data_IF_373195394829
#
_entry.id   IF_373195394829
#
_cell.length_a   1.000
_cell.length_b   1.000
_cell.length_c   1.000
_cell.angle_alpha   90.00
_cell.angle_beta   90.00
_cell.angle_gamma   90.00
#
_symmetry.space_group_name_H-M   'P 1'
#
loop_
_entity.id
_entity.type
_entity.pdbx_description
1 polymer ?
#
# COMPACT_ATOMS: atom_id res chain seq x y z
N UNK A 1 3.30 11.77 16.28
CA UNK A 1 2.97 11.10 15.40
C UNK A 1 1.42 10.98 15.16
N UNK A 2 0.58 11.27 16.10
CA UNK A 2 -0.82 11.52 16.04
C UNK A 2 -0.92 12.31 15.07
N UNK A 3 -0.56 13.87 15.54
CA UNK A 3 -0.91 15.01 14.27
C UNK A 3 -0.73 14.97 12.97
N UNK A 4 0.61 13.89 12.47
CA UNK A 4 0.96 13.68 11.24
C UNK A 4 0.36 12.70 10.21
N UNK A 5 -0.54 12.01 11.44
CA UNK A 5 -1.85 10.77 10.84
C UNK A 5 -2.53 11.92 10.56
N UNK A 6 -3.32 12.44 11.13
CA UNK A 6 -4.03 13.02 10.54
C UNK A 6 -3.92 14.53 9.47
N UNK A 7 -2.91 14.82 9.46
CA UNK A 7 -2.66 15.49 8.53
C UNK A 7 -2.52 15.00 7.20
N UNK A 8 -1.74 13.55 7.40
CA UNK A 8 -1.47 13.02 5.82
C UNK A 8 -3.53 12.24 5.34
N UNK A 9 -3.88 12.17 6.21
CA UNK A 9 -5.37 11.74 5.97
C UNK A 9 -6.06 12.70 5.25
N UNK A 10 -6.03 13.94 6.15
CA UNK A 10 -6.52 15.57 5.15
C UNK A 10 -6.00 15.70 3.93
N UNK A 11 -4.68 15.43 3.98
CA UNK A 11 -3.83 16.28 2.58
C UNK A 11 -3.48 14.90 1.93
N UNK A 12 -2.98 14.06 2.07
CA UNK A 12 -2.97 13.10 1.13
C UNK A 12 -3.93 11.50 0.93
N UNK A 13 -4.90 11.83 1.20
CA UNK A 13 -5.96 11.06 1.16
C UNK A 13 -5.68 10.05 1.59
N UNK A 14 -5.08 9.64 2.83
CA UNK A 14 -4.49 8.37 3.56
C UNK A 14 -5.63 7.94 4.15
N UNK A 15 -5.92 6.75 3.86
CA UNK A 15 -6.79 5.52 4.13
C UNK A 15 -5.94 4.88 6.38
N UNK A 16 -5.12 4.95 5.97
CA UNK A 16 -3.85 4.76 7.34
C UNK A 16 -2.55 5.68 6.73
N UNK A 17 -2.08 5.68 7.76
CA UNK A 17 -0.50 6.72 8.36
C UNK A 17 0.07 6.39 9.62
N UNK A 18 1.36 5.98 9.22
CA UNK A 18 1.85 6.02 10.66
C UNK A 18 3.78 5.95 10.36
N UNK A 19 4.03 5.52 11.63
CA UNK A 19 5.58 4.78 11.77
C UNK A 19 5.48 3.45 11.32
N UNK A 20 6.64 3.02 10.55
CA UNK A 20 6.29 1.76 10.56
C UNK A 20 7.61 1.23 9.84
N UNK A 21 8.15 -0.39 10.74
CA UNK A 21 9.44 -0.76 10.55
C UNK A 21 9.62 -1.79 9.66
N UNK A 22 10.34 -1.45 8.22
CA UNK A 22 10.49 -2.61 6.98
C UNK A 22 11.72 -3.38 7.28
N UNK A 23 11.85 -4.52 7.27
CA UNK A 23 12.65 -5.40 7.05
C UNK A 23 13.98 -5.44 5.56
N UNK A 24 14.84 -4.54 5.45
CA UNK A 24 15.78 -5.38 4.63
C UNK A 24 16.47 -6.03 4.77
N UNK A 25 17.97 -6.19 5.21
CA UNK A 25 19.22 -6.54 5.90
C UNK A 25 18.85 -6.11 7.43
N UNK A 26 18.40 -4.90 7.93
CA UNK A 26 17.85 -4.69 8.82
C UNK A 26 16.31 -3.93 8.70
N UNK A 27 16.19 -4.23 10.42
CA UNK A 27 15.05 -3.05 10.67
C UNK A 27 15.60 -1.42 10.16
N UNK A 28 14.20 -0.95 9.62
CA UNK A 28 14.39 0.46 9.14
C UNK A 28 13.41 1.04 9.19
N UNK A 29 13.70 2.47 10.52
CA UNK A 29 12.24 3.10 10.43
C UNK A 29 11.66 4.33 9.17
N UNK A 30 10.47 3.99 9.08
CA UNK A 30 10.03 4.95 8.02
C UNK A 30 8.65 5.81 8.53
N UNK A 31 8.23 6.63 7.74
CA UNK A 31 6.67 7.04 7.37
C UNK A 31 6.54 6.22 6.70
N UNK A 32 5.03 5.82 7.07
CA UNK A 32 4.50 4.78 5.80
C UNK A 32 2.70 5.61 5.54
N UNK A 33 2.54 5.48 4.21
CA UNK A 33 1.08 5.72 3.94
C UNK A 33 -0.11 4.33 3.11
N UNK A 34 -0.55 4.28 3.63
CA UNK A 34 -2.31 3.42 2.52
C UNK A 34 -3.11 4.60 1.87
N UNK A 35 -2.91 4.79 0.14
CA UNK A 35 -3.33 5.72 -0.56
C UNK A 35 -3.59 4.96 -1.92
N UNK A 36 -4.73 4.86 -2.59
CA UNK A 36 -5.13 4.65 -3.47
C UNK A 36 -4.69 3.30 -4.09
N UNK A 37 -4.29 2.38 -3.52
CA UNK A 37 -3.83 0.53 -3.93
C UNK A 37 -2.62 0.92 -3.67
N UNK A 38 -1.60 1.47 -2.85
CA UNK A 38 -0.60 1.68 -2.60
C UNK A 38 -0.28 1.97 -1.08
N UNK A 39 1.09 1.38 -1.03
CA UNK A 39 1.77 1.35 0.43
C UNK A 39 3.23 1.98 0.10
N UNK A 40 3.21 3.58 0.34
CA UNK A 40 4.18 4.49 0.09
C UNK A 40 5.39 4.79 1.41
N UNK A 41 6.69 5.07 1.49
CA UNK A 41 6.99 4.98 2.37
C UNK A 41 7.86 6.20 2.18
N UNK A 42 8.27 6.82 3.32
CA UNK A 42 8.91 8.26 3.77
C UNK A 42 10.33 7.56 4.80
N UNK A 43 11.42 8.64 4.67
CA UNK A 43 12.49 9.14 5.94
C UNK A 43 11.39 9.25 7.24
N UNK A 44 10.26 10.61 6.77
CA UNK A 44 9.67 10.97 7.80
C UNK A 44 8.51 11.13 7.67
N UNK A 45 7.82 11.77 8.46
CA UNK A 45 5.72 12.09 7.92
C UNK A 45 6.43 13.91 7.32
N UNK A 46 7.55 14.37 7.56
CA UNK A 46 8.10 16.17 6.96
C UNK A 46 7.86 15.99 5.76
N UNK A 47 8.56 14.98 5.15
CA UNK A 47 9.12 14.34 4.16
C UNK A 47 7.56 14.46 3.15
N UNK A 48 7.06 13.30 3.50
CA UNK A 48 5.57 13.18 3.19
C UNK A 48 4.47 14.60 2.79
N UNK A 49 4.91 15.14 4.13
CA UNK A 49 3.64 16.91 4.02
C UNK A 49 4.05 17.48 3.42
N UNK A 50 5.37 17.75 3.02
CA UNK A 50 6.54 18.77 2.13
C UNK A 50 5.96 17.93 0.38
N UNK A 51 5.20 17.11 0.30
CA UNK A 51 5.16 16.70 -0.98
C UNK A 51 6.85 15.79 -1.64
N UNK A 52 7.27 15.30 -0.96
CA UNK A 52 8.90 14.70 -1.54
C UNK A 52 8.58 13.11 -1.60
N UNK A 53 8.92 13.03 -3.24
CA UNK A 53 8.54 11.84 -3.71
C UNK A 53 8.78 10.23 -2.30
N UNK A 54 8.06 9.10 -2.56
CA UNK A 54 7.94 8.05 -1.76
C UNK A 54 9.62 7.42 -1.84
N UNK A 55 10.21 6.91 -1.27
CA UNK A 55 11.59 6.21 -1.41
C UNK A 55 11.03 4.79 -1.58
N UNK A 56 9.93 4.68 -1.31
CA UNK A 56 9.31 3.01 -1.67
C UNK A 56 8.24 3.24 -2.11
N UNK A 57 7.81 2.58 -2.70
CA UNK A 57 5.71 2.24 -3.24
C UNK A 57 5.96 0.72 -3.31
N UNK A 58 5.02 0.13 -2.95
CA UNK A 58 4.35 -1.08 -3.01
C UNK A 58 3.20 -1.12 -3.44
N UNK A 59 3.01 -1.97 -4.27
CA UNK A 59 1.58 -1.86 -4.89
C UNK A 59 0.69 -2.71 -4.07
N UNK A 60 -0.31 -2.56 -3.95
CA UNK A 60 -1.15 -3.24 -2.81
C UNK A 60 -2.45 -3.81 -4.25
N UNK A 61 -2.18 -4.13 -5.68
CA UNK A 61 -3.16 -4.13 -6.35
C UNK A 61 -2.67 -6.02 -6.54
N UNK A 62 -3.07 -7.02 -6.16
CA UNK A 62 -2.71 -8.19 -5.60
C UNK A 62 -1.68 -8.69 -4.46
N UNK A 63 -1.76 -8.06 -3.77
CA UNK A 63 -1.21 -8.19 -2.30
C UNK A 63 -2.12 -9.11 -1.34
N UNK A 64 -1.31 -9.73 -0.83
CA UNK A 64 -1.40 -11.41 -0.13
C UNK A 64 -1.07 -10.73 1.09
N UNK A 65 -1.85 -10.83 2.48
CA UNK A 65 -1.18 -10.52 3.86
C UNK A 65 -0.94 -12.06 4.14
N UNK A 66 0.10 -12.59 4.58
CA UNK A 66 0.41 -13.78 4.88
C UNK A 66 0.13 -14.58 6.57
N UNK A 67 0.85 -13.22 7.58
CA UNK A 67 0.79 -13.49 8.61
C UNK A 67 0.97 -12.28 9.63
N UNK A 68 0.18 -11.70 11.11
CA UNK A 68 0.61 -11.16 11.83
C UNK A 68 1.16 -11.88 13.15
N UNK A 69 2.35 -12.14 12.84
CA UNK A 69 2.40 -12.50 14.26
C UNK A 69 2.85 -11.54 15.14
N UNK A 70 1.89 -11.73 16.50
CA UNK A 70 2.07 -10.67 17.75
C UNK A 70 3.30 -11.97 18.47
N UNK A 71 4.42 -11.47 17.75
CA UNK A 71 5.59 -12.09 18.45
C UNK A 71 5.93 -11.02 19.91
N UNK A 72 6.55 -11.53 20.88
CA UNK A 72 6.73 -11.02 22.34
C UNK A 72 7.27 -9.21 22.25
N UNK A 73 7.72 -9.07 21.14
CA UNK A 73 8.75 -7.52 21.09
C UNK A 73 7.77 -7.27 20.17
N UNK A 74 7.21 -7.13 18.91
CA UNK A 74 6.59 -6.00 18.30
C UNK A 74 5.60 -6.90 16.96
N UNK A 75 4.43 -6.22 17.03
CA UNK A 75 3.41 -6.95 16.00
C UNK A 75 3.89 -6.64 14.33
N UNK A 76 4.27 -7.80 13.94
CA UNK A 76 4.70 -7.94 12.40
C UNK A 76 4.03 -8.40 11.63
N UNK A 77 4.06 -7.87 10.43
CA UNK A 77 3.40 -7.99 9.35
C UNK A 77 3.75 -8.32 8.19
N UNK A 78 3.48 -9.75 8.01
CA UNK A 78 4.29 -10.43 6.75
C UNK A 78 3.06 -10.10 5.42
N UNK A 79 3.66 -9.21 4.37
CA UNK A 79 2.89 -8.69 2.76
C UNK A 79 3.86 -9.60 2.00
N UNK A 80 2.95 -9.93 0.85
CA UNK A 80 3.60 -10.21 -0.69
C UNK A 80 2.93 -9.77 -1.62
N UNK A 81 3.74 -8.59 -1.87
CA UNK A 81 3.28 -7.43 -2.94
C UNK A 81 4.45 -6.99 -3.90
N UNK A 82 4.19 -6.82 -5.28
CA UNK A 82 5.56 -6.32 -6.32
C UNK A 82 5.69 -4.88 -6.06
N UNK A 83 7.03 -4.69 -6.25
CA UNK A 83 7.08 -2.78 -6.33
C UNK A 83 6.50 -2.34 -7.31
N UNK A 84 6.27 -0.71 -7.23
CA UNK A 84 5.25 -0.56 -8.19
C UNK A 84 6.28 -0.31 -9.48
N UNK A 85 7.59 -0.08 -8.79
CA UNK A 85 8.28 -0.39 -10.53
C UNK A 85 8.61 -1.30 -11.13
N UNK A 86 8.53 -2.22 -10.41
CA UNK A 86 8.66 -3.57 -11.19
C UNK A 86 7.48 -4.73 -10.64
N UNK A 87 6.23 -4.80 -11.59
CA UNK A 87 5.19 -5.24 -11.30
C UNK A 87 5.07 -6.62 -11.09
N UNK A 88 5.78 -7.11 -12.10
CA UNK A 88 5.81 -8.51 -12.19
C UNK A 88 6.62 -9.46 -11.07
N UNK A 89 7.46 -8.68 -10.01
CA UNK A 89 8.06 -9.51 -9.28
C UNK A 89 7.60 -9.02 -7.95
N UNK A 90 6.68 -10.46 -7.32
CA UNK A 90 6.47 -10.36 -5.88
C UNK A 90 7.34 -10.64 -5.20
N UNK A 91 7.55 -9.67 -4.06
CA UNK A 91 8.36 -9.78 -2.87
C UNK A 91 7.89 -9.83 -1.23
N UNK A 92 8.39 -10.56 -0.58
CA UNK A 92 8.38 -10.38 1.03
C UNK A 92 8.03 -9.01 1.52
N UNK A 93 7.25 -8.70 2.00
CA UNK A 93 7.58 -7.61 3.17
C UNK A 93 7.38 -7.55 4.21
N UNK A 94 8.42 -7.59 4.88
CA UNK A 94 8.52 -7.68 6.78
C UNK A 94 8.40 -6.37 7.07
N UNK A 95 7.16 -6.20 7.52
CA UNK A 95 6.72 -4.85 8.31
C UNK A 95 6.15 -4.61 9.97
N UNK A 96 6.93 -4.12 10.76
CA UNK A 96 6.48 -4.34 12.10
C UNK A 96 6.06 -2.80 12.15
N UNK A 97 4.57 -2.91 13.27
CA UNK A 97 4.38 -1.74 13.80
C UNK A 97 5.00 -1.53 15.20
N UNK A 98 4.64 -0.37 15.39
CA UNK A 98 4.63 0.00 17.37
C UNK A 98 3.87 -0.66 18.47
N UNK A 99 2.65 -1.13 17.61
CA UNK A 99 1.31 -1.40 18.32
C UNK A 99 0.70 -2.49 18.05
N UNK A 100 0.06 -3.34 18.65
CA UNK A 100 -0.56 -4.81 17.58
C UNK A 100 -2.07 -3.62 17.13
N UNK A 101 -2.34 -2.50 17.73
CA UNK A 101 -3.61 -1.66 16.89
C UNK A 101 -3.29 -1.38 15.85
N UNK A 102 -2.56 -0.69 15.29
CA UNK A 102 -1.61 0.18 14.46
C UNK A 102 -1.28 -1.21 13.45
N UNK A 103 -1.18 -2.18 13.83
CA UNK A 103 -0.56 -3.45 12.72
C UNK A 103 -1.73 -4.24 12.09
N UNK A 104 -2.61 -4.08 13.40
CA UNK A 104 -4.35 -4.39 12.27
C UNK A 104 -5.00 -3.91 12.09
N UNK A 105 -4.94 -2.29 12.20
CA UNK A 105 -5.54 -0.83 11.40
C UNK A 105 -4.39 -1.01 10.29
N UNK A 106 -3.04 -1.25 10.06
CA UNK A 106 -2.89 -1.33 8.44
C UNK A 106 -3.14 -2.48 7.69
N UNK A 107 -3.29 -3.87 8.44
CA UNK A 107 -3.46 -5.42 8.02
C UNK A 107 -5.19 -4.82 7.82
N UNK A 108 -6.17 -4.37 7.73
CA UNK A 108 -7.25 -3.80 7.62
C UNK A 108 -7.55 -3.30 6.32
N UNK A 109 -6.50 -2.27 6.34
CA UNK A 109 -6.58 -1.07 5.03
C UNK A 109 -5.85 -1.81 3.70
N UNK A 110 -4.74 -2.75 4.10
CA UNK A 110 -4.35 -3.64 3.19
C UNK A 110 -5.08 -4.31 2.20
N UNK A 111 -5.84 -5.48 3.08
CA UNK A 111 -6.62 -6.38 2.51
C UNK A 111 -8.31 -5.70 1.47
N UNK A 112 -8.01 -4.06 1.84
CA UNK A 112 -9.10 -3.60 1.53
C UNK A 112 -8.47 -2.83 0.54
N UNK A 113 -7.80 -2.51 0.57
CA UNK A 113 -7.36 -2.08 -0.68
C UNK A 113 -6.83 -2.99 -2.32
N UNK A 114 -6.32 -4.50 -1.80
CA UNK A 114 -6.14 -5.23 -2.48
C UNK A 114 -7.26 -5.97 -2.61
N UNK A 115 -8.42 -6.08 -2.17
CA UNK A 115 -9.93 -6.73 -2.60
C UNK A 115 -10.48 -5.59 -3.68
N UNK A 116 -10.16 -4.50 -3.57
CA UNK A 116 -10.82 -3.56 -4.57
C UNK A 116 -10.00 -3.39 -5.73
N UNK A 117 -8.81 -3.83 -5.94
CA UNK A 117 -7.91 -3.82 -6.75
C UNK A 117 -8.27 -4.77 -7.83
N UNK A 118 -8.65 -5.85 -7.50
CA UNK A 118 -9.18 -7.65 -7.84
C UNK A 118 -10.31 -7.22 -8.69
N UNK A 119 -11.28 -6.41 -8.24
CA UNK A 119 -12.64 -5.71 -9.16
C UNK A 119 -12.72 -5.28 -10.25
N UNK A 120 -11.40 -4.27 -10.15
CA UNK A 120 -11.33 -3.55 -11.20
C UNK A 120 -11.16 -3.65 -12.49
N UNK A 121 -10.58 -4.96 -12.70
CA UNK A 121 -10.32 -5.25 -13.88
C UNK A 121 -10.77 -6.40 -14.61
N UNK A 122 -12.33 -6.39 -14.38
CA UNK A 122 -13.43 -7.40 -15.09
C UNK A 122 -14.26 -6.14 -15.95
N UNK A 123 -13.87 -5.55 -16.78
CA UNK A 123 -14.97 -4.41 -17.51
C UNK A 123 -14.97 -5.69 -18.97
N UNK A 124 -15.49 -6.28 -19.38
CA UNK A 124 -15.61 -6.95 -20.70
C UNK A 124 -15.67 -5.47 -21.61
N UNK A 125 -14.61 -5.20 -22.31
CA UNK A 125 -14.14 -4.49 -23.33
C UNK A 125 -15.26 -5.50 -24.31
N UNK A 126 -16.17 -4.84 -24.59
CA UNK A 126 -17.34 -5.53 -25.55
C UNK A 126 -15.97 -5.58 -27.44
N UNK A 127 -15.74 -6.46 -28.08
CA UNK A 127 -15.01 -6.05 -29.11
C UNK A 127 -15.94 -4.98 -30.21
N UNK A 128 -15.39 -4.39 -30.71
CA UNK A 128 -15.91 -3.23 -31.70
C UNK A 128 -16.71 -4.57 -32.57
N UNK A 129 -18.16 -3.75 -33.11
CA UNK A 129 -18.80 -4.33 -34.56
C UNK A 129 -18.06 -3.06 -35.61
N UNK A 130 -16.53 -3.47 -36.71
CA UNK A 130 -16.60 -2.70 -37.51
C UNK A 130 -18.04 -2.73 -38.49
N UNK A 131 -18.77 -1.61 -38.79
CA UNK A 131 -19.70 -0.83 -39.33
C UNK A 131 -19.41 0.06 -40.34
N UNK A 132 -18.07 -0.25 -41.37
CA UNK A 132 -18.66 0.20 -42.66
C UNK A 132 -19.33 -0.20 -43.51
N UNK A 133 -20.55 0.82 -43.99
CA UNK A 133 -21.06 0.60 -44.86
C UNK A 133 -20.34 2.25 -45.47
N UNK A 134 -20.83 1.90 -46.49
CA UNK A 134 -20.65 3.35 -47.47
C UNK A 134 -21.72 3.83 -48.22
N UNK A 135 -21.60 4.99 -48.45
CA UNK A 135 -22.38 5.61 -49.51
C UNK A 135 -23.11 5.41 -50.64
N UNK A 136 -23.99 5.14 -50.93
CA UNK A 136 -24.68 5.55 -52.18
C UNK A 136 -26.32 6.58 -52.23
#
# INVERSE_FOLDING_TARGET
WRRARRACRARLGATWAGPLWRRSTAWRRHFACVRRGELQFWYSASHALAGVSPVLVVSLDNARVVDALAGDDLPVLTLHAPLKSAPAEHREWRLAAAHCRDADALRRCVCREASFAGDSDDRPVSPALSGTSSTF
#
